data_IF_166350584623
#
_entry.id   IF_166350584623
#
_cell.length_a   1.000
_cell.length_b   1.000
_cell.length_c   1.000
_cell.angle_alpha   90.00
_cell.angle_beta   90.00
_cell.angle_gamma   90.00
#
_symmetry.space_group_name_H-M   'P 1'
#
loop_
_entity.id
_entity.type
_entity.pdbx_description
1 polymer ?
#
# COMPACT_ATOMS: atom_id res chain seq x y z
N UNK A 1 11.26 16.39 -1.72
CA UNK A 1 11.35 15.00 -2.62
C UNK A 1 10.91 14.15 -1.65
N UNK A 2 9.26 13.93 -1.90
CA UNK A 2 8.62 12.98 -1.14
C UNK A 2 8.90 11.31 -1.30
N UNK A 3 9.14 11.27 -3.15
CA UNK A 3 9.22 10.24 -4.01
C UNK A 3 10.01 8.85 -3.60
N UNK A 4 11.15 9.52 -3.15
CA UNK A 4 12.41 8.52 -2.53
C UNK A 4 11.85 7.53 -1.24
N UNK A 5 11.32 8.29 -0.83
CA UNK A 5 10.56 7.83 0.53
C UNK A 5 9.77 6.83 0.31
N UNK A 6 9.03 7.00 -0.41
CA UNK A 6 7.17 5.71 -1.13
C UNK A 6 8.34 5.01 -1.94
N UNK A 7 9.46 4.45 -2.49
CA UNK A 7 9.93 4.01 -3.23
C UNK A 7 10.94 2.82 -2.12
N UNK A 8 11.49 3.30 -0.99
CA UNK A 8 12.50 2.88 -0.49
C UNK A 8 10.92 2.22 0.46
N UNK A 9 10.05 2.56 1.17
CA UNK A 9 9.50 2.03 1.82
C UNK A 9 8.18 0.54 1.00
N UNK A 10 8.22 1.09 -0.16
CA UNK A 10 7.10 -0.07 -0.99
C UNK A 10 8.55 -1.25 -1.33
N UNK A 11 9.44 -1.17 -1.47
CA UNK A 11 10.72 -2.13 -1.47
C UNK A 11 11.30 -2.56 -0.20
N UNK A 12 10.73 -2.22 1.04
CA UNK A 12 11.27 -2.64 2.16
C UNK A 12 9.62 -3.60 2.03
N UNK A 13 8.46 -3.08 1.66
CA UNK A 13 7.48 -4.69 1.93
C UNK A 13 7.06 -5.03 0.83
N UNK A 14 7.89 -5.22 -0.08
CA UNK A 14 8.52 -6.50 -1.37
C UNK A 14 9.21 -7.47 -0.75
N UNK A 15 9.88 -6.66 0.23
CA UNK A 15 11.22 -7.77 0.66
C UNK A 15 10.47 -8.33 1.84
N UNK A 16 9.62 -7.86 3.00
CA UNK A 16 9.41 -8.38 4.11
C UNK A 16 7.98 -9.63 3.79
N UNK A 17 7.28 -9.24 2.78
CA UNK A 17 6.43 -10.15 2.30
C UNK A 17 6.47 -11.06 1.38
N UNK A 18 7.65 -11.11 0.23
CA UNK A 18 8.34 -11.57 -0.65
C UNK A 18 7.21 -11.41 -2.08
N UNK A 19 6.12 -10.36 -1.89
CA UNK A 19 5.57 -10.30 -2.98
C UNK A 19 5.84 -9.01 -3.51
N UNK A 20 5.45 -9.03 -4.85
CA UNK A 20 6.37 -7.97 -6.29
C UNK A 20 4.83 -6.62 -5.34
N UNK A 21 5.83 -5.29 -5.87
CA UNK A 21 4.73 -3.98 -6.11
C UNK A 21 3.48 -4.27 -6.82
N UNK A 22 3.68 -4.63 -7.93
CA UNK A 22 2.26 -5.09 -8.53
C UNK A 22 1.06 -5.77 -8.38
N UNK A 23 1.63 -6.81 -7.27
CA UNK A 23 0.87 -7.82 -6.81
C UNK A 23 0.28 -7.05 -5.52
N UNK A 24 1.49 -6.13 -4.55
CA UNK A 24 0.53 -5.40 -3.75
C UNK A 24 -0.63 -4.30 -4.17
N UNK A 25 0.08 -3.83 -5.38
CA UNK A 25 -0.80 -2.84 -6.24
C UNK A 25 -2.57 -3.05 -6.44
N UNK A 26 -2.35 -4.28 -6.86
CA UNK A 26 -3.44 -5.73 -7.38
C UNK A 26 -4.32 -5.92 -5.90
N UNK A 27 -4.03 -5.74 -5.05
CA UNK A 27 -4.45 -6.52 -3.93
C UNK A 27 -5.17 -4.90 -3.46
N UNK A 28 -4.45 -4.00 -3.23
CA UNK A 28 -4.67 -2.30 -2.79
C UNK A 28 -5.88 -1.78 -3.29
N UNK A 29 -5.60 -2.73 -5.24
CA UNK A 29 -7.00 -2.15 -5.74
C UNK A 29 -8.38 -2.49 -6.02
N UNK A 30 -8.38 -3.79 -4.95
CA UNK A 30 -9.35 -4.44 -4.61
C UNK A 30 -10.60 -3.79 -4.08
N UNK A 31 -9.78 -2.59 -2.78
CA UNK A 31 -10.14 -1.77 -1.81
C UNK A 31 -10.04 -0.17 -2.01
N UNK A 32 -10.28 0.32 -3.58
CA UNK A 32 -10.10 1.43 -4.01
C UNK A 32 -11.19 2.47 -4.23
N UNK A 33 -12.33 1.71 -3.82
CA UNK A 33 -13.59 2.27 -3.47
C UNK A 33 -14.14 2.48 -2.64
N UNK A 34 -13.51 1.63 -1.57
CA UNK A 34 -13.57 2.42 -0.18
C UNK A 34 -13.37 3.66 0.69
N UNK A 35 -13.65 3.60 1.63
CA UNK A 35 -13.32 5.04 2.55
C UNK A 35 -12.08 4.59 2.98
N UNK A 36 -10.74 5.31 2.74
CA UNK A 36 -9.30 5.27 2.99
C UNK A 36 -9.18 4.79 4.32
N UNK A 37 -9.68 5.12 5.63
CA UNK A 37 -9.66 4.53 6.24
C UNK A 37 -9.71 2.91 6.37
N UNK A 38 -11.06 2.28 5.48
CA UNK A 38 -11.20 1.42 6.12
C UNK A 38 -10.73 0.51 5.03
N UNK A 39 -9.86 0.76 4.15
CA UNK A 39 -9.10 0.12 3.38
C UNK A 39 -8.07 0.18 3.71
N UNK A 40 -7.16 1.06 4.61
CA UNK A 40 -6.08 0.63 4.92
C UNK A 40 -5.97 -0.11 6.37
N UNK A 41 -7.47 -0.18 7.17
CA UNK A 41 -7.51 -0.98 8.30
C UNK A 41 -7.59 -2.62 7.80
N UNK A 42 -8.12 -2.68 6.46
CA UNK A 42 -8.19 -4.32 5.98
C UNK A 42 -6.71 -4.65 5.13
N UNK A 43 -6.11 -3.76 5.34
CA UNK A 43 -5.02 -4.26 4.47
C UNK A 43 -4.23 -4.51 5.64
N UNK A 44 -4.29 -4.11 6.58
CA UNK A 44 -3.24 -3.79 7.61
C UNK A 44 -3.42 -5.66 8.27
N UNK A 45 -5.21 -5.74 8.36
CA UNK A 45 -5.73 -6.57 9.09
C UNK A 45 -5.81 -7.80 8.20
N UNK A 46 -6.17 -8.00 7.54
CA UNK A 46 -5.75 -9.13 6.24
C UNK A 46 -4.44 -9.79 5.73
N UNK A 47 -3.52 -8.44 5.96
CA UNK A 47 -2.13 -9.31 5.07
C UNK A 47 -0.88 -9.14 6.37
N UNK A 48 -1.56 -7.91 7.82
CA UNK A 48 -0.45 -7.98 8.43
C UNK A 48 0.70 -6.76 8.33
N UNK A 49 0.58 -6.35 6.99
CA UNK A 49 0.97 -5.02 6.79
C UNK A 49 0.99 -3.64 7.82
N UNK A 50 2.52 -2.90 8.02
CA UNK A 50 2.16 -1.60 8.28
C UNK A 50 1.51 -0.71 7.83
N UNK A 51 0.75 0.29 8.81
CA UNK A 51 -0.34 1.15 8.37
C UNK A 51 0.44 2.11 7.36
N UNK A 52 1.81 2.38 7.00
CA UNK A 52 1.87 3.02 6.43
C UNK A 52 2.27 2.52 4.87
N UNK A 53 2.74 1.22 5.19
CA UNK A 53 2.77 0.24 3.66
C UNK A 53 0.78 0.57 2.96
N UNK A 54 0.10 0.45 4.09
CA UNK A 54 -1.23 0.37 3.61
C UNK A 54 -1.71 1.70 3.05
N UNK A 55 -1.44 2.73 3.55
CA UNK A 55 -1.76 4.40 3.19
C UNK A 55 -1.03 4.37 1.95
N UNK A 56 0.41 4.35 1.55
CA UNK A 56 1.20 4.09 0.64
C UNK A 56 0.40 3.46 -0.73
N UNK A 57 0.25 2.42 -0.65
CA UNK A 57 -0.56 1.38 -1.32
C UNK A 57 -1.97 2.09 -1.88
N UNK A 58 -2.38 2.38 -0.78
CA UNK A 58 -3.78 2.98 -1.18
C UNK A 58 -3.98 4.68 -2.02
N UNK A 59 -3.12 5.01 -1.50
CA UNK A 59 -2.48 6.51 -2.31
C UNK A 59 -2.29 6.22 -3.89
N UNK A 60 -1.39 5.35 -3.96
CA UNK A 60 -0.92 4.92 -5.30
C UNK A 60 -1.91 4.43 -6.63
N UNK A 61 -2.63 3.75 -5.77
CA UNK A 61 -3.90 2.85 -6.49
C UNK A 61 -4.98 3.95 -6.88
N UNK A 62 -5.15 5.08 -6.17
CA UNK A 62 -5.45 5.76 -6.54
C UNK A 62 -5.32 6.89 -6.87
N UNK A 63 -4.10 7.21 -7.50
CA UNK A 63 -3.73 8.12 -8.10
C UNK A 63 -3.31 9.65 -7.13
N UNK A 64 -3.82 9.43 -6.13
CA UNK A 64 -3.24 10.64 -5.07
C UNK A 64 -1.92 10.99 -4.94
N UNK A 65 -1.11 12.20 -4.53
CA UNK A 65 0.01 12.36 -4.49
C UNK A 65 0.49 11.97 -2.76
N UNK A 66 1.20 10.68 -3.53
CA UNK A 66 2.45 9.83 -2.39
C UNK A 66 3.33 10.61 -1.52
#
# INVERSE_FOLDING_TARGET
MPDDFVHADLNMLTQKTGKSLDEWTEIASRYKDEPQEDAVKKLKNAYGIGYGYAATLMKMVRGEQV
#
